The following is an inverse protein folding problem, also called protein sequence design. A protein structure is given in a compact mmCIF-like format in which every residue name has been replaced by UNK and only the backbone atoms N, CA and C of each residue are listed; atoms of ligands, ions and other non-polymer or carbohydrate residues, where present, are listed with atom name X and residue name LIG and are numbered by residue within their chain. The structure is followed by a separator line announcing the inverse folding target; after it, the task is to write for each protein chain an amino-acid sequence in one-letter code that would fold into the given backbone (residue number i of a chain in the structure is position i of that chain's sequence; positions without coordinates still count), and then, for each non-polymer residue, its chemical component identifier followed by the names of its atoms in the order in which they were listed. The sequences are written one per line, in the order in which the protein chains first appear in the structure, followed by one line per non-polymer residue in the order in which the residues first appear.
data_IF_324356903853
#
_entry.id   IF_324356903853
#
_cell.length_a   1.000
_cell.length_b   1.000
_cell.length_c   1.000
_cell.angle_alpha   90.00
_cell.angle_beta   90.00
_cell.angle_gamma   90.00
#
_symmetry.space_group_name_H-M   'P 1'
#
loop_
_entity.id
_entity.type
_entity.pdbx_description
1 polymer ?
#
# COMPACT_ATOMS: atom_id res chain seq x y z
N UNK A 1 -11.90 -4.72 -11.05
CA UNK A 1 -13.02 -5.30 -10.13
C UNK A 1 -12.11 -6.27 -9.45
N UNK A 2 -12.94 -7.15 -8.22
CA UNK A 2 -11.65 -7.97 -7.27
C UNK A 2 -11.25 -9.11 -8.06
N UNK A 3 -11.90 -9.46 -9.17
CA UNK A 3 -10.98 -10.78 -9.69
C UNK A 3 -9.54 -10.26 -10.33
N UNK A 4 -9.93 -8.26 -11.28
CA UNK A 4 -8.78 -8.04 -11.84
C UNK A 4 -7.73 -8.05 -10.59
N UNK A 5 -8.41 -7.43 -9.31
CA UNK A 5 -7.46 -7.08 -8.35
C UNK A 5 -6.48 -8.36 -7.79
N UNK A 6 -7.32 -9.42 -7.83
CA UNK A 6 -6.66 -10.51 -7.23
C UNK A 6 -5.78 -11.14 -8.35
N UNK A 7 -5.72 -11.08 -9.46
CA UNK A 7 -4.75 -11.61 -10.97
C UNK A 7 -3.86 -10.83 -10.30
N UNK A 8 -3.73 -9.12 -10.47
CA UNK A 8 -3.01 -8.12 -10.00
C UNK A 8 -1.83 -8.47 -9.11
N UNK A 9 -2.61 -8.79 -8.15
CA UNK A 9 -1.96 -9.53 -6.17
C UNK A 9 -0.70 -10.35 -7.13
N UNK A 10 -1.57 -11.52 -7.26
CA UNK A 10 -1.07 -12.77 -7.55
C UNK A 10 0.63 -12.55 -8.43
N UNK A 11 0.38 -11.63 -9.50
CA UNK A 11 1.53 -11.24 -10.81
C UNK A 11 2.69 -10.49 -9.79
N UNK A 12 1.71 -9.69 -8.43
CA UNK A 12 3.09 -8.22 -8.41
C UNK A 12 3.79 -9.39 -7.15
N UNK A 13 3.13 -10.03 -6.39
CA UNK A 13 3.64 -11.22 -5.35
C UNK A 13 4.57 -11.86 -5.93
N UNK A 14 4.76 -12.02 -7.16
CA UNK A 14 5.28 -13.36 -7.94
C UNK A 14 6.29 -12.28 -8.47
N UNK A 15 6.49 -11.21 -8.57
CA UNK A 15 7.38 -10.36 -9.10
C UNK A 15 8.29 -9.91 -7.92
N UNK A 16 7.59 -9.90 -6.65
CA UNK A 16 8.84 -9.67 -5.38
C UNK A 16 9.42 -11.05 -4.81
N UNK A 17 8.75 -12.26 -5.37
CA UNK A 17 9.79 -13.24 -5.08
C UNK A 17 10.92 -13.04 -6.02
N UNK A 18 10.69 -13.10 -7.18
CA UNK A 18 11.97 -12.92 -7.82
C UNK A 18 12.92 -11.64 -7.69
N UNK A 19 12.35 -10.20 -7.21
CA UNK A 19 13.18 -9.19 -6.85
C UNK A 19 12.17 -8.42 -5.66
N UNK A 20 12.53 -8.96 -4.69
CA UNK A 20 11.76 -8.69 -3.28
C UNK A 20 12.25 -7.21 -3.11
N UNK A 21 13.18 -5.91 -3.70
CA UNK A 21 13.53 -5.04 -3.85
C UNK A 21 12.78 -4.08 -4.92
N UNK A 22 11.56 -5.02 -5.34
CA UNK A 22 10.84 -3.74 -6.32
C UNK A 22 10.11 -2.91 -6.41
N UNK A 23 9.89 -1.69 -5.61
CA UNK A 23 9.62 -0.32 -5.28
C UNK A 23 7.91 -0.71 -6.25
N UNK A 24 8.48 -0.68 -7.40
CA UNK A 24 7.00 -0.60 -8.21
C UNK A 24 5.92 -1.84 -8.16
N UNK A 25 5.89 -2.92 -7.73
CA UNK A 25 5.39 -3.98 -7.53
C UNK A 25 4.82 -3.31 -5.84
N UNK A 26 5.57 -3.10 -5.29
CA UNK A 26 5.17 -2.95 -3.57
C UNK A 26 4.65 -1.66 -3.49
N UNK A 27 4.22 -0.65 -4.59
CA UNK A 27 3.54 0.25 -4.72
C UNK A 27 2.53 0.10 -4.80
N UNK A 28 2.47 -1.17 -5.97
CA UNK A 28 1.10 -0.97 -6.86
C UNK A 28 0.31 -2.29 -5.90
N UNK A 29 0.95 -3.38 -5.18
CA UNK A 29 0.16 -3.76 -3.82
C UNK A 29 -0.24 -2.77 -3.21
N UNK A 30 0.25 -1.81 -2.44
CA UNK A 30 -0.61 -1.01 -1.69
C UNK A 30 -1.41 -0.35 -2.15
N UNK A 31 -1.48 0.50 -3.53
CA UNK A 31 -2.79 0.72 -4.14
C UNK A 31 -3.73 0.24 -4.34
N UNK A 32 -3.79 -1.27 -4.93
CA UNK A 32 -4.94 -2.21 -4.42
C UNK A 32 -5.69 -2.00 -2.96
N UNK A 33 -4.42 -2.40 -2.01
CA UNK A 33 -5.41 -2.52 -0.79
C UNK A 33 -5.46 -1.18 -0.13
N UNK A 34 -5.33 -0.01 -0.84
CA UNK A 34 -5.60 1.19 -0.34
C UNK A 34 -6.99 1.39 -1.00
N UNK A 35 -6.98 0.96 -2.21
CA UNK A 35 -8.56 1.01 -2.82
C UNK A 35 -9.75 0.39 -2.25
N UNK A 36 -9.24 -1.12 -1.73
CA UNK A 36 -9.98 -1.68 -1.10
C UNK A 36 -10.31 -1.63 0.26
N UNK A 37 -9.46 -1.15 0.86
CA UNK A 37 -9.76 -0.08 2.38
C UNK A 37 -10.68 0.92 1.95
N UNK A 38 -10.84 1.51 1.03
CA UNK A 38 -11.95 2.93 0.42
C UNK A 38 -13.37 2.50 0.27
N UNK A 39 -13.60 1.05 0.00
CA UNK A 39 -14.26 0.75 -0.07
C UNK A 39 -15.11 0.03 0.79
N UNK A 40 -14.26 -0.81 1.65
CA UNK A 40 -14.81 -1.43 2.69
C UNK A 40 -15.13 0.21 3.83
N UNK A 41 -15.10 1.36 3.51
CA UNK A 41 -15.32 2.19 4.58
C UNK A 41 -16.42 3.09 3.89
N UNK A 42 -16.64 2.86 2.90
CA UNK A 42 -18.02 2.97 2.12
C UNK A 42 -19.26 1.98 2.36
N UNK A 43 -19.01 1.09 2.48
CA UNK A 43 -19.92 -0.10 2.82
C UNK A 43 -19.70 0.02 4.54
N UNK A 44 -19.40 1.09 5.14
CA UNK A 44 -19.58 0.97 6.55
C UNK A 44 -18.79 -0.13 7.22
N UNK A 45 -17.68 -0.82 6.81
CA UNK A 45 -16.82 -2.19 7.73
C UNK A 45 -15.86 -1.36 7.92
N UNK A 46 -15.42 -0.60 9.08
CA UNK A 46 -14.73 0.50 9.51
C UNK A 46 -13.50 -0.57 9.79
N UNK A 47 -13.53 -1.58 10.66
CA UNK A 47 -12.28 -2.16 11.19
C UNK A 47 -11.73 -3.27 10.08
N UNK A 48 -12.56 -3.70 8.75
CA UNK A 48 -11.97 -4.18 7.74
C UNK A 48 -10.97 -3.06 7.01
N UNK A 49 -12.02 -1.77 6.72
CA UNK A 49 -10.97 -0.77 6.57
C UNK A 49 -10.00 -0.07 7.16
N UNK A 50 -9.72 -0.29 8.11
CA UNK A 50 -8.40 0.06 8.92
C UNK A 50 -7.60 -0.85 8.52
N UNK A 51 -7.82 -1.98 8.67
CA UNK A 51 -6.94 -3.25 8.43
C UNK A 51 -5.89 -3.31 6.74
N UNK A 52 -7.14 -3.05 6.24
CA UNK A 52 -6.58 -2.69 4.38
C UNK A 52 -5.75 -1.12 4.34
N UNK A 53 -5.87 -0.50 4.84
CA UNK A 53 -5.36 0.52 5.07
C UNK A 53 -3.65 0.28 5.68
N UNK A 54 -3.86 -0.18 6.65
CA UNK A 54 -2.22 -0.58 7.11
C UNK A 54 -1.38 -1.35 6.40
N UNK A 55 -2.50 -2.28 5.85
CA UNK A 55 -1.71 -3.42 4.77
C UNK A 55 -0.98 -2.53 3.28
N UNK A 56 -2.09 -1.19 3.13
CA UNK A 56 -1.49 -0.46 2.32
C UNK A 56 -0.31 0.62 2.43
N UNK A 57 -0.75 0.52 3.81
CA UNK A 57 0.64 1.70 4.41
C UNK A 57 2.05 0.84 4.53
N UNK A 58 1.98 -0.19 4.78
CA UNK A 58 2.89 -1.39 5.17
C UNK A 58 4.44 -1.29 3.74
N UNK A 59 3.35 -1.59 2.56
CA UNK A 59 3.70 -1.46 1.57
C UNK A 59 4.27 -0.50 0.83
N UNK A 60 3.72 0.73 1.02
CA UNK A 60 4.20 2.14 0.82
C UNK A 60 5.71 2.35 1.35
N UNK A 61 5.28 1.86 2.78
CA UNK A 61 6.51 2.66 3.34
C UNK A 61 7.75 1.72 3.03
N UNK A 62 7.47 0.57 2.32
CA UNK A 62 8.89 -0.51 2.13
C UNK A 62 9.41 0.41 0.54
N UNK A 63 8.13 0.75 -0.61
CA UNK A 63 8.75 1.68 -1.81
C UNK A 63 9.38 2.57 -1.65
N UNK A 64 8.78 3.41 -0.92
CA UNK A 64 9.63 4.80 -0.21
C UNK A 64 10.76 4.56 0.51
N UNK A 65 10.68 3.33 1.25
CA UNK A 65 12.08 3.44 1.76
C UNK A 65 13.14 2.75 0.76
N UNK A 66 12.80 2.13 -0.63
CA UNK A 66 13.84 1.90 -1.80
C UNK A 66 13.73 3.10 -2.86
N UNK A 67 12.66 3.72 -2.85
CA UNK A 67 12.75 5.16 -3.69
C UNK A 67 12.10 5.96 -3.08
N UNK A 68 12.74 6.76 -2.59
CA UNK A 68 12.59 8.00 -1.48
C UNK A 68 11.27 9.23 -2.75
N UNK A 69 11.66 9.56 -3.70
CA UNK A 69 11.54 10.44 -4.17
C UNK A 69 10.61 10.19 -5.27
N UNK A 70 10.08 8.91 -5.32
CA UNK A 70 9.16 8.71 -6.32
C UNK A 70 7.66 8.49 -5.57
N UNK A 71 7.33 8.48 -4.69
CA UNK A 71 5.92 7.83 -3.93
C UNK A 71 5.52 9.43 -3.35
N UNK A 72 5.16 10.78 -4.12
CA UNK A 72 5.13 11.57 -3.10
C UNK A 72 4.21 11.99 -2.63
N UNK A 73 2.84 10.98 -3.52
CA UNK A 73 1.15 11.39 -2.90
C UNK A 73 0.94 10.08 -1.72
N UNK A 74 1.69 8.93 -2.02
CA UNK A 74 1.66 8.00 -0.59
C UNK A 74 2.51 8.56 0.84
N UNK A 75 3.46 9.34 0.35
CA UNK A 75 3.62 9.98 1.68
C UNK A 75 3.01 10.71 2.71
N UNK A 76 2.37 11.33 1.46
CA UNK A 76 1.40 12.37 2.34
C UNK A 76 0.50 11.75 2.73
N UNK A 77 -0.15 10.90 2.26
CA UNK A 77 -1.46 9.89 2.93
C UNK A 77 -0.75 9.42 3.72
N UNK A 78 0.12 8.83 4.18
CA UNK A 78 0.57 8.23 5.66
C UNK A 78 0.94 9.28 6.71
N UNK A 79 1.35 10.39 6.47
CA UNK A 79 1.27 11.52 7.36
C UNK A 79 0.41 12.23 7.76
N UNK A 80 -0.29 12.09 6.31
CA UNK A 80 -2.31 12.60 7.00
C UNK A 80 -3.08 11.89 7.96
N UNK A 81 -2.21 10.70 7.92
CA UNK A 81 -3.35 9.65 8.11
C UNK A 81 -2.84 9.25 9.65
N UNK A 82 -1.53 9.61 10.09
CA UNK A 82 -0.42 9.60 11.00
C UNK A 82 -0.13 7.86 11.04
N UNK A 83 0.35 7.49 9.87
CA UNK A 83 0.59 6.05 9.68
C UNK A 83 2.59 6.09 9.34
N UNK A 84 2.72 7.62 9.51
CA UNK A 84 4.02 7.26 8.96
C UNK A 84 5.10 7.87 10.20
N UNK A 85 5.07 6.47 10.90
CA UNK A 85 5.81 6.75 12.47
C UNK A 85 7.30 6.59 12.00
N UNK A 86 7.76 5.91 10.88
CA UNK A 86 9.51 5.66 11.18
C UNK A 86 10.28 6.65 10.47
N UNK A 87 9.84 7.36 9.37
CA UNK A 87 10.07 8.70 9.04
C UNK A 87 10.10 9.63 9.74
N UNK A 88 9.22 9.86 10.98
CA UNK A 88 9.61 11.11 11.56
C UNK A 88 10.78 10.85 12.57
N UNK A 89 11.59 10.12 12.34
CA UNK A 89 13.03 9.99 12.89
C UNK A 89 13.89 10.62 13.15
N UNK A 90 13.95 11.09 11.71
CA UNK A 90 14.68 12.23 10.95
C UNK A 90 14.96 13.24 11.74
#
# INVERSE_FOLDING_TARGET
SNGEHGRALEYYYQSLERNPSLPSALNNIAVIYHYRGEQAAFGGQSEISQILFEKAADYWKEAIRLAPTNYIEAQNWLQMTGRWTGASVN
#
